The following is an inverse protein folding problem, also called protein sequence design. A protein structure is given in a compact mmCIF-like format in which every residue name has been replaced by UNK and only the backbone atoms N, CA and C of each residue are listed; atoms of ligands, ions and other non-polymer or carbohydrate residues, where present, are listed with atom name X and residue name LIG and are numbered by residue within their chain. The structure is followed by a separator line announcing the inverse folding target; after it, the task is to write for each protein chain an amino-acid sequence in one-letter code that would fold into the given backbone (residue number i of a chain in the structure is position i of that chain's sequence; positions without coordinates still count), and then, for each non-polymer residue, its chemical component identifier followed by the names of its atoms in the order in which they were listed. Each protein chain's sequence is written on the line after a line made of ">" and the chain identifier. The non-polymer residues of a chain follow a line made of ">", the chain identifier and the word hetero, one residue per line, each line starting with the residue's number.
data_IF_516514841933
#
_entry.id   IF_516514841933
#
_cell.length_a   1.000
_cell.length_b   1.000
_cell.length_c   1.000
_cell.angle_alpha   90.00
_cell.angle_beta   90.00
_cell.angle_gamma   90.00
#
_symmetry.space_group_name_H-M   'P 1'
#
loop_
_entity.id
_entity.type
_entity.pdbx_description
1 polymer ?
#
# COMPACT_ATOMS: atom_id res chain seq x y z
N UNK A 1 -14.85 -6.42 9.50
CA UNK A 1 -14.50 -5.94 7.69
C UNK A 1 -13.05 -6.20 7.91
N UNK A 2 -12.63 -6.57 6.47
CA UNK A 2 -10.99 -7.09 6.05
C UNK A 2 -10.82 -5.86 4.82
N UNK A 3 -10.19 -5.00 6.11
CA UNK A 3 -9.22 -3.85 5.19
C UNK A 3 -7.80 -4.37 4.72
N UNK A 4 -7.51 -3.86 3.61
CA UNK A 4 -5.93 -3.79 2.93
C UNK A 4 -5.48 -2.00 2.78
N UNK A 5 -4.62 -1.62 3.35
CA UNK A 5 -3.91 -0.61 3.54
C UNK A 5 -2.63 -0.75 2.67
N UNK A 6 -2.48 -0.14 1.50
CA UNK A 6 -1.10 -0.11 1.03
C UNK A 6 -0.38 1.33 1.11
N UNK A 7 0.94 1.05 1.98
CA UNK A 7 1.57 2.26 2.40
C UNK A 7 3.17 2.49 1.85
N UNK A 8 3.47 3.29 1.28
CA UNK A 8 4.60 2.95 0.30
C UNK A 8 5.58 4.43 0.83
N UNK A 9 5.39 4.95 1.20
CA UNK A 9 6.43 6.12 1.60
C UNK A 9 6.14 6.20 3.59
N UNK A 10 7.05 7.07 4.21
CA UNK A 10 7.39 6.89 5.88
C UNK A 10 6.52 8.14 6.12
N UNK A 11 6.25 9.25 5.37
CA UNK A 11 4.66 10.32 5.37
C UNK A 11 3.63 9.37 5.37
N UNK A 12 3.37 8.45 4.61
CA UNK A 12 1.95 7.67 4.37
C UNK A 12 2.33 7.08 5.64
N UNK A 13 3.31 6.17 6.25
CA UNK A 13 3.28 5.51 7.65
C UNK A 13 2.63 6.19 8.95
N UNK A 14 3.21 7.52 8.81
CA UNK A 14 3.02 8.57 9.86
C UNK A 14 1.79 9.11 10.02
N UNK A 15 0.82 8.97 8.83
CA UNK A 15 -0.55 9.60 8.76
C UNK A 15 -1.47 8.59 8.72
N UNK A 16 -0.89 6.89 8.53
CA UNK A 16 -1.80 6.11 8.31
C UNK A 16 -1.76 5.28 9.80
N UNK A 17 -1.11 5.69 11.07
CA UNK A 17 -0.99 5.10 12.13
C UNK A 17 -2.15 5.14 13.20
N UNK A 18 -2.95 6.39 13.25
CA UNK A 18 -3.91 6.47 13.85
C UNK A 18 -5.13 6.14 13.33
N UNK A 19 -5.07 5.91 12.00
CA UNK A 19 -6.23 5.50 11.59
C UNK A 19 -5.92 3.86 11.63
N UNK A 20 -4.79 3.33 11.19
CA UNK A 20 -4.64 1.66 11.65
C UNK A 20 -4.59 1.21 12.91
N UNK A 21 -4.49 2.27 14.40
CA UNK A 21 -4.82 1.93 15.43
C UNK A 21 -6.10 2.13 15.90
N UNK A 22 -7.20 3.00 15.21
CA UNK A 22 -8.73 2.82 15.67
C UNK A 22 -9.34 1.75 14.65
N UNK A 23 -8.99 1.30 13.54
CA UNK A 23 -9.65 0.19 12.69
C UNK A 23 -9.64 -1.24 13.22
N UNK A 24 -8.26 -1.14 13.78
CA UNK A 24 -7.50 -2.52 13.64
C UNK A 24 -8.36 -2.53 15.47
N UNK A 25 -8.86 -2.20 15.74
CA UNK A 25 -10.07 -2.97 17.34
C UNK A 25 -11.48 -3.27 16.63
N UNK A 26 -11.51 -3.36 15.55
CA UNK A 26 -13.55 -3.79 15.12
C UNK A 26 -12.75 -4.29 13.65
N UNK A 27 -11.91 -4.37 12.84
CA UNK A 27 -11.57 -4.80 11.65
C UNK A 27 -10.11 -5.49 11.71
N UNK A 28 -10.15 -6.45 10.79
CA UNK A 28 -8.95 -7.28 10.43
C UNK A 28 -8.61 -6.55 9.39
N UNK A 29 -7.13 -6.47 9.37
CA UNK A 29 -6.01 -5.40 9.01
C UNK A 29 -5.02 -6.10 8.01
N UNK A 30 -4.91 -5.80 7.05
CA UNK A 30 -3.52 -5.88 5.95
C UNK A 30 -2.90 -4.97 5.38
N UNK A 31 -1.48 -4.37 6.49
CA UNK A 31 -0.83 -3.19 5.88
C UNK A 31 0.25 -3.63 4.66
N UNK A 32 0.55 -3.33 3.41
CA UNK A 32 1.45 -3.53 2.99
C UNK A 32 2.49 -2.97 2.13
N UNK A 33 3.63 -2.62 1.86
CA UNK A 33 4.39 -1.79 1.63
C UNK A 33 5.56 -2.60 0.50
N UNK A 34 6.32 -1.22 -0.02
CA UNK A 34 7.34 -2.01 -0.86
C UNK A 34 8.70 -1.90 0.01
N UNK A 35 9.75 -2.57 -0.39
CA UNK A 35 11.23 -2.71 -0.05
C UNK A 35 11.68 -1.51 -0.26
N UNK A 36 11.95 -0.55 1.26
CA UNK A 36 12.03 0.96 0.67
C UNK A 36 12.60 1.01 2.73
N UNK A 37 14.32 1.23 2.54
CA UNK A 37 15.25 1.49 3.61
C UNK A 37 14.52 2.41 4.54
N UNK A 38 14.01 3.61 4.45
CA UNK A 38 13.40 4.39 5.07
C UNK A 38 12.15 3.69 5.92
N UNK A 39 11.26 3.15 5.22
CA UNK A 39 10.42 2.59 5.27
C UNK A 39 9.78 1.49 6.51
N UNK A 40 11.23 0.88 5.76
CA UNK A 40 11.89 -0.50 7.04
C UNK A 40 12.61 0.23 8.36
N UNK A 41 12.97 0.88 8.02
CA UNK A 41 13.47 1.55 9.58
C UNK A 41 12.59 2.00 10.54
N UNK A 42 11.61 3.04 9.62
CA UNK A 42 10.56 3.67 10.15
C UNK A 42 9.79 2.76 11.39
N UNK A 43 9.19 1.65 10.12
CA UNK A 43 8.22 0.56 11.25
C UNK A 43 8.31 -0.44 11.94
N UNK A 44 9.97 -0.29 12.09
CA UNK A 44 10.66 -1.08 13.46
C UNK A 44 10.04 0.04 14.05
N UNK A 45 10.66 1.24 14.80
CA UNK A 45 10.97 2.35 15.33
C UNK A 45 9.29 2.66 15.86
N UNK A 46 8.82 2.64 15.11
CA UNK A 46 7.29 2.60 15.28
C UNK A 46 6.35 1.65 16.04
N UNK A 47 7.14 0.01 16.05
CA UNK A 47 6.13 -1.05 16.30
C UNK A 47 5.04 -1.29 15.31
N UNK A 48 5.19 -0.87 13.50
CA UNK A 48 4.18 -1.32 13.08
C UNK A 48 4.41 -1.85 12.71
N UNK A 49 2.77 -2.99 12.19
CA UNK A 49 3.15 -4.19 11.04
C UNK A 49 2.93 -3.82 9.76
N UNK A 50 3.99 -4.43 9.32
CA UNK A 50 4.41 -3.75 7.77
C UNK A 50 4.45 -5.54 7.04
N UNK A 51 3.77 -5.77 6.05
CA UNK A 51 4.73 -6.82 5.10
C UNK A 51 4.96 -6.20 3.86
N UNK A 52 6.09 -6.40 3.21
CA UNK A 52 7.29 -5.98 2.67
C UNK A 52 6.48 -6.74 1.37
N UNK A 53 6.09 -6.27 -0.08
CA UNK A 53 6.16 -7.00 -1.29
C UNK A 53 6.48 -6.16 -2.24
N UNK A 54 7.23 -6.66 -2.95
CA UNK A 54 7.93 -5.54 -4.30
C UNK A 54 8.90 -5.04 -3.75
N UNK A 55 9.94 -3.97 -4.64
CA UNK A 55 10.85 -3.61 -4.55
C UNK A 55 10.54 -2.41 -4.94
N UNK A 56 11.66 -0.88 -4.15
CA UNK A 56 11.08 0.45 -4.69
C UNK A 56 12.12 0.48 -6.16
N UNK A 57 11.64 0.88 -7.45
CA UNK A 57 12.23 0.55 -8.57
C UNK A 57 13.24 1.49 -8.92
N UNK A 58 14.22 2.06 -7.90
CA UNK A 58 14.92 2.91 -8.44
C UNK A 58 14.57 4.61 -9.16
N UNK A 59 15.21 4.99 -9.73
CA UNK A 59 15.12 6.56 -10.70
C UNK A 59 14.39 6.40 -12.03
N UNK A 60 15.38 5.42 -12.61
CA UNK A 60 15.13 4.94 -13.94
C UNK A 60 13.63 3.91 -14.23
N UNK A 61 12.85 5.20 -15.71
CA UNK A 61 11.36 4.56 -15.85
C UNK A 61 11.12 3.30 -16.00
N UNK A 62 12.31 2.52 -16.59
CA UNK A 62 12.57 1.27 -17.22
C UNK A 62 11.86 -0.21 -15.68
N UNK A 63 13.03 0.37 -14.92
CA UNK A 63 12.91 -0.23 -13.62
C UNK A 63 11.84 0.15 -12.80
N UNK A 64 11.76 0.85 -13.26
CA UNK A 64 10.01 1.29 -11.98
C UNK A 64 9.14 0.51 -12.37
N UNK A 65 8.94 0.57 -13.85
CA UNK A 65 7.75 -0.17 -14.32
C UNK A 65 7.42 -1.29 -14.12
N UNK A 66 9.11 -2.23 -14.23
CA UNK A 66 9.27 -3.63 -14.13
C UNK A 66 9.08 -3.82 -12.37
N UNK A 67 9.31 -2.70 -11.61
CA UNK A 67 9.15 -3.19 -10.20
C UNK A 67 7.67 -3.27 -9.94
N UNK A 68 6.92 -1.85 -10.53
CA UNK A 68 5.74 -2.17 -10.35
C UNK A 68 4.77 -3.43 -11.11
N UNK A 69 5.15 -4.08 -12.16
CA UNK A 69 4.47 -5.05 -12.19
C UNK A 69 4.69 -5.88 -11.55
N UNK A 70 5.92 -6.69 -11.22
CA UNK A 70 6.06 -7.82 -10.20
C UNK A 70 5.58 -7.43 -8.80
N UNK A 71 5.24 -6.30 -8.38
CA UNK A 71 5.00 -5.77 -7.49
C UNK A 71 3.51 -6.17 -7.21
N UNK A 72 2.57 -5.56 -8.67
CA UNK A 72 1.21 -6.49 -8.93
C UNK A 72 1.29 -7.63 -8.71
N UNK A 73 1.89 -8.43 -9.56
CA UNK A 73 1.88 -10.06 -9.42
C UNK A 73 1.73 -10.57 -8.17
N UNK A 74 2.59 -9.99 -7.30
CA UNK A 74 2.94 -10.21 -6.38
C UNK A 74 1.67 -10.21 -4.81
N UNK A 75 1.58 -9.14 -4.98
CA UNK A 75 0.18 -8.34 -3.93
C UNK A 75 -0.86 -9.51 -4.74
N UNK A 76 -1.56 -8.75 -5.78
CA UNK A 76 -2.92 -9.95 -6.20
C UNK A 76 -2.72 -11.05 -6.16
N UNK A 77 -1.50 -11.94 -5.57
CA UNK A 77 -1.94 -13.07 -5.35
C UNK A 77 -2.04 -13.37 -3.61
N UNK A 78 -1.51 -12.23 -3.09
CA UNK A 78 -1.73 -11.92 -1.65
C UNK A 78 -3.36 -11.49 -1.39
N UNK A 79 -3.47 -10.83 -1.90
CA UNK A 79 -4.64 -10.05 -1.87
C UNK A 79 -6.07 -10.61 -2.19
N UNK A 80 -5.84 -11.40 -2.65
CA UNK A 80 -6.85 -12.20 -3.74
C UNK A 80 -6.98 -13.59 -2.41
N UNK A 81 -6.05 -13.91 -1.47
CA UNK A 81 -6.06 -15.26 -0.34
C UNK A 81 -6.79 -14.41 0.74
N UNK A 82 -6.62 -12.92 0.82
CA UNK A 82 -7.09 -12.02 2.22
C UNK A 82 -8.21 -11.95 1.91
N UNK A 83 -8.96 -11.73 0.59
CA UNK A 83 -10.06 -11.51 0.34
C UNK A 83 -10.50 -10.04 0.97
N UNK A 84 -9.89 -9.18 0.61
CA UNK A 84 -10.67 -7.52 1.77
C UNK A 84 -11.86 -7.06 1.04
N UNK A 85 -12.67 -6.31 2.14
CA UNK A 85 -13.56 -5.58 2.04
C UNK A 85 -13.82 -4.05 1.13
N UNK A 86 -12.52 -3.60 1.79
CA UNK A 86 -11.96 -2.44 1.29
C UNK A 86 -10.61 -2.37 1.25
N UNK A 87 -10.07 -1.13 0.42
CA UNK A 87 -8.39 -0.80 0.10
C UNK A 87 -8.38 0.39 0.23
N UNK A 88 -7.25 1.23 1.36
CA UNK A 88 -7.23 1.91 1.30
C UNK A 88 -5.75 2.42 0.86
N UNK A 89 -5.08 3.47 0.36
CA UNK A 89 -3.87 3.72 0.19
C UNK A 89 -3.78 4.91 -0.83
N UNK A 90 -2.71 5.81 -0.55
CA UNK A 90 -2.09 6.58 -0.69
C UNK A 90 -1.67 7.24 -2.22
N UNK A 91 -1.89 6.93 -3.24
CA UNK A 91 -1.71 7.15 -4.45
C UNK A 91 -0.55 6.03 -4.94
N UNK A 92 -0.86 4.95 -4.03
CA UNK A 92 -0.43 3.52 -4.93
C UNK A 92 -1.31 3.34 -5.76
N UNK A 93 -0.16 2.93 -7.34
CA UNK A 93 -0.75 2.52 -8.66
C UNK A 93 -0.91 1.08 -8.73
N UNK A 94 -0.46 0.29 -7.83
CA UNK A 94 -0.36 -1.35 -7.47
C UNK A 94 -1.67 -1.61 -7.16
N UNK A 95 -1.97 -0.68 -5.96
CA UNK A 95 -3.60 -1.12 -5.24
C UNK A 95 -4.57 -0.28 -6.12
N UNK A 96 -4.46 1.07 -6.51
CA UNK A 96 -5.93 0.76 -7.75
C UNK A 96 -5.43 0.01 -8.47
N UNK A 97 -4.80 -0.55 -9.45
CA UNK A 97 -5.24 -1.72 -10.29
C UNK A 97 -5.46 -2.82 -9.77
N UNK A 98 -4.97 -3.09 -8.48
CA UNK A 98 -5.64 -4.77 -7.68
C UNK A 98 -6.88 -4.25 -7.37
N UNK A 99 -6.83 -3.48 -6.75
CA UNK A 99 -8.64 -3.20 -6.39
C UNK A 99 -9.70 -2.95 -7.61
N UNK A 100 -9.34 -2.36 -8.74
CA UNK A 100 -10.29 -2.34 -9.64
C UNK A 100 -10.47 -3.88 -10.49
N UNK A 101 -9.02 -4.43 -10.45
CA UNK A 101 -9.36 -5.88 -11.49
C UNK A 101 -10.10 -6.86 -10.28
N UNK A 102 -9.96 -6.55 -9.03
CA UNK A 102 -11.13 -7.23 -8.55
C UNK A 102 -12.25 -7.19 -7.62
N UNK A 103 -12.33 -6.10 -8.38
CA UNK A 103 -13.67 -5.54 -8.02
C UNK A 103 -14.21 -4.84 -6.26
N UNK A 104 -13.00 -4.47 -5.73
CA UNK A 104 -12.95 -4.21 -4.58
C UNK A 104 -12.93 -2.58 -3.89
N UNK A 105 -14.06 -2.32 -3.69
CA UNK A 105 -13.94 -0.27 -2.99
C UNK A 105 -12.59 -0.45 -3.03
N UNK A 106 -12.40 0.77 -3.09
CA UNK A 106 -11.13 1.92 -2.75
C UNK A 106 -11.07 3.15 -2.54
N UNK A 107 -10.59 3.21 -1.68
CA UNK A 107 -10.31 4.81 -0.95
C UNK A 107 -8.96 5.38 -1.09
N UNK A 108 -8.54 6.52 -2.31
CA UNK A 108 -7.25 6.92 -2.46
C UNK A 108 -7.09 8.09 -1.79
N UNK A 109 -6.17 8.06 -1.12
CA UNK A 109 -5.78 9.62 -0.39
C UNK A 109 -4.67 10.33 -1.31
N UNK A 110 -4.88 11.15 -1.60
CA UNK A 110 -3.87 12.13 -2.39
C UNK A 110 -3.42 13.29 -1.41
N UNK A 111 -2.05 13.44 -1.44
CA UNK A 111 -1.58 14.41 -0.14
C UNK A 111 -0.95 15.50 -1.18
N UNK A 112 -1.17 15.51 -2.60
CA UNK A 112 -0.96 16.76 -3.30
C UNK A 112 -2.30 16.65 -5.00
N UNK A 113 -2.92 17.84 -4.79
CA UNK A 113 -3.74 18.30 -5.87
C UNK A 113 -3.14 17.95 -7.33
N UNK A 114 -1.59 18.22 -7.25
CA UNK A 114 -1.25 18.10 -8.48
C UNK A 114 -0.11 16.62 -8.88
N UNK A 115 -0.63 16.09 -7.96
CA UNK A 115 0.06 14.17 -8.41
C UNK A 115 -1.08 13.37 -9.69
N UNK A 116 -0.14 14.09 -10.86
CA UNK A 116 -0.94 13.42 -12.03
C UNK A 116 -0.73 12.10 -12.32
N UNK A 117 -0.19 11.32 -11.76
CA UNK A 117 0.11 10.29 -11.86
C UNK A 117 -1.68 9.30 -10.96
N UNK A 118 -2.11 10.10 -9.89
CA UNK A 118 -3.15 9.49 -9.20
C UNK A 118 -4.23 9.73 -9.59
N UNK A 119 -4.52 11.30 -10.80
CA UNK A 119 -4.87 12.03 -11.43
C UNK A 119 -5.60 11.21 -12.82
#
# INVERSE_FOLDING_TARGET
>A
MKIWIDILTPKQLLFSEPIVERLGKKHELLCTSREYNEVSKLSKIRHFDLIFVGKHGGSDKKSKLKASIERIEKLSKKIKKFEPDLVISYGSPEAARISFGLGIKHIMFCDSPHANAVM
#
